data_IF_856839325483
#
_entry.id   IF_856839325483
#
_cell.length_a   1.000
_cell.length_b   1.000
_cell.length_c   1.000
_cell.angle_alpha   90.00
_cell.angle_beta   90.00
_cell.angle_gamma   90.00
#
_symmetry.space_group_name_H-M   'P 1'
#
loop_
_entity.id
_entity.type
_entity.pdbx_description
1 polymer ?
#
# COMPACT_ATOMS: atom_id res chain seq x y z
N UNK A 1 -1.92 18.50 43.92
CA UNK A 1 -1.50 16.79 44.20
C UNK A 1 -0.44 16.79 42.95
N UNK A 2 0.19 17.10 42.69
CA UNK A 2 1.45 16.74 41.01
C UNK A 2 1.45 15.40 41.20
N UNK A 3 1.01 14.64 40.42
CA UNK A 3 1.71 13.15 39.85
C UNK A 3 2.97 13.00 39.55
N UNK A 4 3.77 12.92 40.07
CA UNK A 4 5.29 12.66 39.22
C UNK A 4 4.82 12.11 38.15
N UNK A 5 5.48 12.22 37.11
CA UNK A 5 5.63 11.89 35.52
C UNK A 5 6.81 10.15 36.22
N UNK A 6 6.37 9.05 35.46
CA UNK A 6 7.34 7.65 36.34
C UNK A 6 8.67 8.40 35.53
N UNK A 7 9.64 8.31 36.32
CA UNK A 7 11.15 8.51 36.02
C UNK A 7 11.61 7.12 35.55
N UNK A 8 12.35 7.91 34.56
CA UNK A 8 13.31 6.96 33.43
C UNK A 8 13.43 5.63 33.53
N UNK A 9 12.68 4.77 32.74
CA UNK A 9 13.09 3.65 31.99
C UNK A 9 14.12 4.05 31.07
N UNK A 10 15.33 3.83 31.99
CA UNK A 10 16.51 3.68 30.78
C UNK A 10 16.07 3.66 29.61
N UNK A 11 16.08 4.55 28.22
CA UNK A 11 15.77 4.23 26.92
C UNK A 11 17.43 3.29 26.39
N UNK A 12 16.43 2.09 26.58
CA UNK A 12 18.03 0.78 25.72
C UNK A 12 17.87 1.49 24.35
N UNK A 13 18.91 2.35 23.99
CA UNK A 13 19.52 2.37 22.52
C UNK A 13 19.60 0.90 21.78
N UNK A 14 18.43 0.67 21.00
CA UNK A 14 18.59 -0.22 19.83
C UNK A 14 19.97 -0.67 19.01
N UNK A 15 20.37 -2.23 19.56
CA UNK A 15 21.80 -2.00 18.69
C UNK A 15 21.50 -2.18 17.10
N UNK A 16 22.03 -1.61 16.54
CA UNK A 16 22.07 -1.49 15.28
C UNK A 16 21.38 -2.63 14.24
N UNK A 17 21.49 -3.74 14.51
CA UNK A 17 21.68 -5.38 14.39
C UNK A 17 19.69 -5.73 14.61
N UNK A 18 19.52 -4.98 15.51
CA UNK A 18 17.93 -5.49 15.91
C UNK A 18 17.27 -3.96 14.67
N UNK A 19 17.58 -3.19 14.79
CA UNK A 19 17.15 -2.50 14.30
C UNK A 19 16.75 -2.51 12.34
N UNK A 20 18.22 -2.83 12.26
CA UNK A 20 18.15 -3.99 10.69
C UNK A 20 17.86 -4.83 10.46
N UNK A 21 17.15 -6.06 11.69
CA UNK A 21 16.47 -6.67 11.70
C UNK A 21 15.02 -6.86 11.34
N UNK A 22 14.30 -5.96 12.28
CA UNK A 22 13.54 -5.45 12.52
C UNK A 22 12.86 -4.57 11.05
N UNK A 23 13.58 -3.64 11.04
CA UNK A 23 13.04 -2.96 9.58
C UNK A 23 12.94 -4.05 8.41
N UNK A 24 14.01 -4.87 8.14
CA UNK A 24 13.84 -5.77 7.30
C UNK A 24 12.29 -6.64 7.49
N UNK A 25 12.10 -7.17 8.24
CA UNK A 25 11.13 -8.19 8.51
C UNK A 25 9.88 -6.72 8.25
N UNK A 26 9.73 -5.73 8.53
CA UNK A 26 8.61 -4.76 8.09
C UNK A 26 8.60 -4.47 6.95
N UNK A 27 9.65 -4.74 6.01
CA UNK A 27 9.91 -4.45 4.90
C UNK A 27 9.50 -5.60 3.55
N UNK A 28 9.43 -6.91 4.19
CA UNK A 28 9.54 -8.26 3.74
C UNK A 28 8.30 -8.88 3.89
N UNK A 29 6.99 -8.16 5.16
CA UNK A 29 5.80 -8.24 4.95
C UNK A 29 4.86 -7.26 4.09
N UNK A 30 5.52 -5.95 4.00
CA UNK A 30 4.92 -5.13 2.97
C UNK A 30 5.13 -5.54 1.37
N UNK A 31 6.35 -6.06 1.48
CA UNK A 31 6.80 -5.90 -0.41
C UNK A 31 7.48 -6.91 -0.77
N UNK A 32 7.54 -7.97 -0.10
CA UNK A 32 7.99 -9.48 -0.51
C UNK A 32 7.11 -10.70 -0.68
N UNK A 33 7.25 -11.69 -1.86
CA UNK A 33 6.78 -13.30 -1.50
C UNK A 33 7.76 -13.41 -2.84
N UNK A 34 7.88 -14.65 -2.38
CA UNK A 34 8.32 -15.85 -3.49
C UNK A 34 8.02 -15.53 -4.91
N UNK A 35 6.34 -15.35 -4.88
CA UNK A 35 5.39 -15.67 -6.37
C UNK A 35 5.54 -14.49 -7.21
N UNK A 36 5.41 -14.88 -8.40
CA UNK A 36 5.45 -14.07 -9.39
C UNK A 36 4.06 -13.76 -9.95
N UNK A 37 3.78 -12.71 -10.59
CA UNK A 37 2.68 -12.25 -11.10
C UNK A 37 2.51 -13.60 -12.86
N UNK A 38 1.47 -13.76 -13.13
CA UNK A 38 1.02 -14.81 -14.32
C UNK A 38 -0.08 -13.72 -14.92
N UNK A 39 0.64 -13.79 -16.97
CA UNK A 39 0.47 -13.63 -17.71
C UNK A 39 -1.17 -14.13 -17.64
N UNK A 40 -2.66 -13.04 -17.73
CA UNK A 40 -4.00 -13.88 -17.54
C UNK A 40 -4.35 -14.61 -18.23
N UNK A 41 -3.66 -14.38 -20.03
CA UNK A 41 -4.51 -15.11 -21.58
C UNK A 41 -4.24 -16.10 -21.44
N UNK A 42 -2.02 -16.41 -20.75
CA UNK A 42 -1.57 -17.31 -21.65
C UNK A 42 -1.13 -18.25 -20.38
N UNK A 43 -1.32 -17.88 -18.74
CA UNK A 43 -1.08 -18.30 -17.65
C UNK A 43 0.97 -18.33 -17.12
N UNK A 44 1.32 -17.73 -18.28
CA UNK A 44 2.82 -18.04 -18.35
C UNK A 44 3.41 -16.68 -16.98
N UNK A 45 4.75 -17.43 -16.33
CA UNK A 45 4.82 -16.62 -14.94
C UNK A 45 5.27 -15.28 -15.61
N UNK A 46 5.39 -13.88 -14.73
CA UNK A 46 5.67 -12.79 -15.27
C UNK A 46 7.37 -12.35 -14.58
N UNK A 47 7.74 -11.47 -14.67
CA UNK A 47 9.32 -11.35 -13.98
C UNK A 47 8.75 -10.63 -13.04
N UNK A 48 7.62 -10.15 -12.81
CA UNK A 48 7.24 -8.88 -11.64
C UNK A 48 6.77 -9.57 -10.52
N UNK A 49 6.95 -9.74 -9.42
CA UNK A 49 7.00 -10.55 -7.77
C UNK A 49 5.42 -9.81 -7.75
N UNK A 50 4.55 -10.62 -6.78
CA UNK A 50 3.31 -10.25 -5.87
C UNK A 50 4.09 -10.27 -4.92
N UNK A 51 2.88 -8.91 -4.74
CA UNK A 51 3.14 -8.14 -3.43
C UNK A 51 2.68 -8.31 -1.95
N UNK A 52 2.16 -8.35 -0.68
CA UNK A 52 1.23 -7.92 0.11
C UNK A 52 0.55 -6.67 -0.16
N UNK A 53 1.46 -5.73 -0.21
CA UNK A 53 0.80 -4.07 -0.43
C UNK A 53 0.46 -4.33 -2.30
N UNK A 54 -1.07 -3.60 -2.31
CA UNK A 54 -1.38 -3.48 -3.45
C UNK A 54 -0.73 -2.68 -4.66
N UNK A 55 -0.39 -3.06 -5.59
CA UNK A 55 -0.07 -1.87 -6.62
C UNK A 55 -0.97 -1.73 -8.11
N UNK A 56 -1.11 -0.54 -8.49
CA UNK A 56 -1.97 -0.38 -9.95
C UNK A 56 -0.85 -1.26 -11.20
N UNK A 57 -1.52 -2.26 -12.03
CA UNK A 57 -1.15 -2.80 -12.22
C UNK A 57 0.21 -3.49 -12.51
N UNK A 58 0.24 -4.14 -11.37
CA UNK A 58 1.91 -5.01 -10.61
C UNK A 58 3.27 -3.71 -10.44
N UNK A 59 2.76 -2.36 -11.12
CA UNK A 59 3.83 -1.40 -11.30
C UNK A 59 4.84 -1.89 -9.86
N UNK A 60 4.36 -1.66 -8.60
CA UNK A 60 5.28 -1.91 -7.60
C UNK A 60 6.15 -0.74 -7.24
N UNK A 61 5.31 0.70 -7.65
CA UNK A 61 7.03 1.98 -7.71
C UNK A 61 7.10 2.36 -5.90
N UNK A 62 6.54 1.90 -5.24
CA UNK A 62 7.13 2.61 -3.63
C UNK A 62 7.90 2.04 -3.52
N UNK A 63 8.76 2.76 -2.67
CA UNK A 63 10.17 2.60 -1.83
C UNK A 63 9.91 2.52 -0.32
N UNK A 64 10.81 1.82 0.25
CA UNK A 64 10.77 2.15 1.87
C UNK A 64 11.90 2.27 2.22
N UNK A 65 11.67 3.64 2.78
CA UNK A 65 12.85 4.56 4.00
C UNK A 65 12.83 4.29 5.30
N UNK A 66 14.30 3.73 6.20
CA UNK A 66 14.00 4.60 7.59
C UNK A 66 15.32 5.39 7.76
N UNK A 67 14.44 6.15 8.93
CA UNK A 67 15.85 6.75 9.78
C UNK A 67 15.51 6.86 10.94
N UNK A 68 16.84 6.82 11.73
CA UNK A 68 16.66 6.89 13.56
C UNK A 68 17.92 7.89 13.96
N UNK A 69 17.92 8.48 14.24
CA UNK A 69 19.13 9.74 14.59
C UNK A 69 19.95 10.06 13.15
N UNK A 70 21.15 9.35 12.76
CA UNK A 70 22.23 9.79 11.93
C UNK A 70 21.77 8.35 10.89
N UNK A 71 21.15 7.41 11.03
CA UNK A 71 21.15 6.39 10.48
C UNK A 71 19.82 6.09 9.42
N UNK A 72 20.78 6.00 8.47
CA UNK A 72 19.28 6.00 6.95
C UNK A 72 19.74 4.46 5.98
N UNK A 73 18.27 3.67 6.58
CA UNK A 73 17.85 2.63 5.71
C UNK A 73 17.23 2.51 4.89
N UNK A 74 17.54 1.87 3.78
CA UNK A 74 16.56 1.67 2.74
C UNK A 74 15.56 0.24 2.58
N UNK A 75 15.19 -0.49 1.93
CA UNK A 75 14.29 -1.62 1.35
C UNK A 75 14.61 -2.50 0.03
N UNK A 76 15.77 -3.44 -0.14
CA UNK A 76 15.39 -3.35 -1.39
C UNK A 76 13.98 -4.38 -1.80
N UNK A 77 13.13 -4.18 -2.07
CA UNK A 77 12.56 -5.02 -2.17
C UNK A 77 12.43 -6.28 -3.28
N UNK A 78 13.37 -5.98 -4.15
CA UNK A 78 13.52 -7.07 -5.23
C UNK A 78 14.29 -8.15 -4.63
N UNK A 79 15.63 -8.02 -3.98
CA UNK A 79 16.62 -8.86 -3.12
C UNK A 79 16.26 -9.09 -1.85
N UNK A 80 14.86 -8.60 -0.93
CA UNK A 80 14.76 -9.30 0.34
C UNK A 80 15.93 -8.25 1.29
N UNK A 81 16.29 -7.17 0.83
CA UNK A 81 17.60 -6.86 2.03
C UNK A 81 17.68 -5.13 1.83
N UNK A 82 18.26 -5.14 3.21
CA UNK A 82 18.51 -4.02 3.60
C UNK A 82 19.71 -3.36 3.44
N UNK A 83 19.51 -1.84 3.04
CA UNK A 83 20.85 -1.48 2.17
C UNK A 83 21.26 0.03 3.68
N UNK A 84 22.45 0.14 4.19
CA UNK A 84 22.69 1.25 5.26
C UNK A 84 23.00 2.96 3.64
N UNK A 85 22.42 3.37 4.05
CA UNK A 85 22.77 4.50 3.65
C UNK A 85 23.37 5.32 4.00
N UNK A 86 23.81 5.33 5.45
CA UNK A 86 24.22 6.50 5.88
C UNK A 86 25.51 6.55 5.62
N UNK A 87 26.75 6.35 4.80
CA UNK A 87 27.41 6.67 4.32
C UNK A 87 27.76 7.06 3.28
N UNK A 88 26.51 7.34 2.41
CA UNK A 88 26.44 8.05 1.01
C UNK A 88 26.06 9.54 0.88
N UNK A 89 26.24 10.52 2.06
CA UNK A 89 26.37 11.67 2.54
C UNK A 89 27.35 12.43 2.69
N UNK A 90 28.59 12.22 2.35
CA UNK A 90 29.88 12.41 2.90
C UNK A 90 30.19 13.57 2.09
N UNK A 91 29.51 13.83 0.61
CA UNK A 91 29.89 14.65 -0.17
C UNK A 91 28.94 15.67 -0.20
N UNK A 92 28.74 16.94 0.61
CA UNK A 92 28.61 18.05 -0.07
C UNK A 92 27.33 18.39 0.35
N UNK A 93 26.36 17.26 0.83
CA UNK A 93 24.57 17.82 1.49
C UNK A 93 25.62 18.47 2.97
N UNK A 94 25.21 19.93 3.28
CA UNK A 94 24.83 20.14 4.62
C UNK A 94 23.79 19.73 5.35
N UNK A 95 24.43 18.73 6.21
CA UNK A 95 23.49 18.03 7.23
C UNK A 95 22.86 19.40 7.96
N UNK A 96 21.03 18.56 7.60
CA UNK A 96 20.02 19.37 7.79
C UNK A 96 19.99 19.65 9.27
N UNK A 97 20.68 20.33 10.07
CA UNK A 97 21.15 19.44 11.81
C UNK A 97 19.12 20.24 12.35
N UNK A 98 18.42 18.66 11.87
CA UNK A 98 17.32 18.22 12.41
C UNK A 98 17.72 17.82 13.69
N UNK A 99 18.10 18.30 14.68
CA UNK A 99 18.71 18.24 16.12
C UNK A 99 17.26 17.40 16.68
N UNK A 100 17.24 16.22 16.90
CA UNK A 100 15.69 15.46 17.60
C UNK A 100 16.08 15.52 19.16
N UNK A 101 14.91 16.03 19.73
CA UNK A 101 14.50 16.11 21.27
C UNK A 101 14.34 14.54 21.48
N UNK A 102 14.69 13.84 21.03
CA UNK A 102 15.02 12.16 21.04
C UNK A 102 14.71 11.50 19.70
N UNK A 103 15.64 10.42 19.70
CA UNK A 103 15.76 9.33 18.75
C UNK A 103 14.59 8.97 17.93
N UNK A 104 13.64 9.80 17.06
CA UNK A 104 12.26 9.18 16.55
C UNK A 104 12.99 8.51 15.37
N UNK A 105 11.84 6.50 15.19
CA UNK A 105 12.37 6.19 14.15
C UNK A 105 10.98 6.86 13.22
N UNK A 106 11.78 6.91 11.89
CA UNK A 106 10.90 7.50 10.57
C UNK A 106 10.83 6.85 9.67
N UNK A 107 9.67 6.38 8.91
CA UNK A 107 9.20 5.70 7.74
C UNK A 107 9.21 6.37 6.90
N UNK A 108 10.03 6.55 5.66
CA UNK A 108 9.59 7.52 4.38
C UNK A 108 8.93 7.06 3.16
N UNK A 109 8.13 6.52 2.43
CA UNK A 109 7.42 6.07 1.64
C UNK A 109 8.44 7.12 0.46
N UNK A 110 8.56 6.62 -0.91
CA UNK A 110 8.63 7.11 -1.86
C UNK A 110 8.47 6.44 -3.07
N UNK A 111 8.32 7.17 -4.29
CA UNK A 111 7.90 6.47 -5.19
C UNK A 111 8.58 6.70 -6.38
N UNK A 112 9.09 5.30 -7.20
CA UNK A 112 9.77 5.21 -8.39
C UNK A 112 9.06 5.61 -9.89
N UNK A 113 8.89 6.97 -10.54
CA UNK A 113 7.58 7.40 -11.31
C UNK A 113 7.89 6.20 -12.51
N UNK A 114 9.14 6.21 -13.04
CA UNK A 114 9.62 5.34 -14.00
C UNK A 114 8.89 4.28 -14.05
N UNK A 115 8.77 3.59 -13.34
CA UNK A 115 7.65 2.04 -13.49
C UNK A 115 6.36 1.68 -13.66
N UNK A 116 5.50 3.17 -13.63
CA UNK A 116 4.45 3.37 -13.80
C UNK A 116 3.96 4.33 -14.85
N UNK A 117 5.17 5.31 -15.04
CA UNK A 117 4.30 6.43 -15.53
C UNK A 117 4.04 6.08 -17.32
N UNK A 118 5.48 5.40 -17.59
CA UNK A 118 5.47 4.81 -19.04
C UNK A 118 3.57 3.52 -19.51
N UNK A 119 3.14 3.22 -18.68
CA UNK A 119 1.69 2.49 -18.88
C UNK A 119 0.72 3.67 -18.55
N UNK A 120 0.74 4.54 -17.75
CA UNK A 120 -0.64 5.01 -17.15
C UNK A 120 -1.17 6.81 -17.11
N UNK A 121 1.05 6.91 -17.68
CA UNK A 121 1.15 8.43 -18.38
C UNK A 121 0.09 9.54 -17.32
N UNK A 122 -0.23 10.60 -17.84
CA UNK A 122 -1.17 11.42 -17.09
C UNK A 122 -1.67 10.95 -16.11
N UNK A 123 -2.25 9.98 -15.88
CA UNK A 123 -3.15 9.04 -14.78
C UNK A 123 -1.94 8.89 -13.60
N UNK A 124 -0.62 8.62 -13.89
CA UNK A 124 0.02 7.42 -13.13
C UNK A 124 0.10 8.81 -11.45
N UNK A 125 0.23 9.47 -11.84
CA UNK A 125 0.25 10.42 -9.88
C UNK A 125 -0.99 9.80 -9.08
N UNK A 126 -2.48 9.39 -9.67
CA UNK A 126 -3.25 9.33 -8.31
C UNK A 126 -2.49 7.91 -8.23
N UNK A 127 -2.85 7.15 -8.78
CA UNK A 127 -1.88 5.48 -8.73
C UNK A 127 -0.67 5.86 -7.85
N UNK A 128 0.05 7.07 -8.11
CA UNK A 128 1.10 6.62 -7.24
C UNK A 128 1.07 7.25 -5.53
N UNK A 129 -0.16 8.34 -5.71
CA UNK A 129 -0.68 8.27 -4.40
C UNK A 129 -1.49 6.86 -3.73
N UNK A 130 -2.19 6.12 -4.41
CA UNK A 130 -2.76 5.13 -4.01
C UNK A 130 -1.73 3.82 -3.52
N UNK A 131 -0.74 3.94 -4.44
CA UNK A 131 -0.18 3.22 -3.63
C UNK A 131 0.78 3.22 -2.16
N UNK A 132 1.02 4.70 -2.25
CA UNK A 132 1.66 5.20 -0.81
C UNK A 132 0.99 4.94 0.13
N UNK A 133 -0.14 5.14 -0.49
CA UNK A 133 -1.23 5.72 1.18
C UNK A 133 -1.93 3.69 1.63
N UNK A 134 -1.46 2.92 0.28
CA UNK A 134 -1.74 1.30 0.59
C UNK A 134 -0.77 0.89 1.56
N UNK A 135 0.43 1.38 1.11
CA UNK A 135 1.64 0.78 1.57
C UNK A 135 1.68 1.81 3.12
N UNK A 136 1.57 2.89 3.62
CA UNK A 136 1.44 3.80 4.76
C UNK A 136 0.31 2.79 5.71
N UNK A 137 -0.81 2.11 5.34
CA UNK A 137 -1.96 1.96 6.27
C UNK A 137 -1.42 -0.09 6.16
N UNK A 138 -0.63 -0.10 5.56
CA UNK A 138 0.31 -1.67 5.28
C UNK A 138 0.73 -1.82 6.58
N UNK A 139 1.88 -0.66 6.92
CA UNK A 139 3.07 -0.55 7.89
C UNK A 139 2.27 0.07 9.00
N UNK A 140 1.03 0.81 9.07
CA UNK A 140 0.36 1.14 10.26
C UNK A 140 -0.54 -0.62 10.70
N UNK A 141 -1.00 -1.10 9.71
CA UNK A 141 -1.84 -2.32 9.83
C UNK A 141 -0.53 -3.24 10.87
N UNK A 142 0.52 -3.64 10.38
CA UNK A 142 1.43 -4.15 10.03
C UNK A 142 2.01 -4.23 11.98
N UNK A 143 2.09 -2.87 12.26
CA UNK A 143 2.66 -2.36 13.52
C UNK A 143 1.62 -2.35 14.67
N UNK A 144 0.44 -3.12 13.79
CA UNK A 144 -0.49 -3.32 15.29
C UNK A 144 -1.31 -2.04 15.94
N UNK A 145 -1.45 -1.00 14.73
CA UNK A 145 -1.93 -0.03 14.99
C UNK A 145 -2.27 1.13 16.92
N UNK A 146 -0.78 0.62 17.62
CA UNK A 146 -0.64 1.07 18.91
C UNK A 146 -0.29 2.50 18.77
N UNK A 147 -0.52 2.95 20.03
CA UNK A 147 0.09 4.63 20.46
C UNK A 147 0.85 5.01 20.36
N UNK A 148 1.91 3.79 19.65
CA UNK A 148 3.44 3.93 19.24
C UNK A 148 3.32 4.71 17.96
N UNK A 149 2.56 4.27 16.68
CA UNK A 149 2.31 4.11 15.29
C UNK A 149 1.72 5.80 15.56
N UNK A 150 2.78 7.09 14.86
CA UNK A 150 2.12 8.27 14.97
C UNK A 150 1.27 8.40 13.44
N UNK A 151 0.13 9.62 13.62
CA UNK A 151 -0.29 9.76 12.18
C UNK A 151 0.71 10.16 11.07
N UNK A 152 0.33 9.42 9.73
CA UNK A 152 1.18 9.87 8.66
C UNK A 152 1.60 11.59 8.87
N UNK A 153 2.72 12.14 8.52
CA UNK A 153 2.72 13.46 8.81
C UNK A 153 3.07 14.17 7.10
N UNK A 154 2.58 14.74 6.50
CA UNK A 154 2.77 15.68 5.53
C UNK A 154 3.57 16.77 5.80
N UNK A 155 5.14 15.93 5.38
CA UNK A 155 6.19 16.85 5.56
C UNK A 155 6.44 17.37 4.36
N UNK A 156 6.94 18.56 3.67
CA UNK A 156 7.35 18.87 2.27
C UNK A 156 7.86 18.09 1.80
N UNK A 157 7.97 17.89 0.60
CA UNK A 157 8.92 16.86 -0.32
C UNK A 157 10.27 17.25 -0.19
N UNK A 158 11.06 18.13 0.11
CA UNK A 158 12.19 18.62 0.70
C UNK A 158 12.27 17.97 1.32
N UNK A 159 12.03 17.76 2.82
CA UNK A 159 12.21 17.24 4.22
C UNK A 159 12.27 16.07 3.82
N UNK A 160 10.82 15.10 3.17
CA UNK A 160 10.79 14.08 3.01
C UNK A 160 11.88 13.11 2.14
N UNK A 161 12.04 13.93 1.19
CA UNK A 161 13.98 13.24 0.70
C UNK A 161 14.97 13.49 1.46
N UNK A 162 14.63 14.91 2.07
CA UNK A 162 16.18 14.56 2.92
C UNK A 162 15.83 13.52 4.08
N UNK A 163 14.78 13.13 4.92
CA UNK A 163 14.59 12.24 5.99
C UNK A 163 14.76 10.36 4.50
N UNK A 164 14.71 10.68 3.39
CA UNK A 164 15.04 9.08 2.78
C UNK A 164 16.51 9.29 2.21
N UNK A 165 17.50 10.44 2.23
CA UNK A 165 18.77 10.46 1.86
C UNK A 165 18.60 10.49 0.58
N UNK A 166 17.41 11.43 -0.28
CA UNK A 166 17.30 11.26 -1.33
C UNK A 166 17.68 12.82 -2.00
N UNK A 167 18.41 13.12 -2.74
CA UNK A 167 18.71 14.62 -3.12
C UNK A 167 17.43 15.82 -3.28
N UNK A 168 17.82 17.11 -3.21
CA UNK A 168 16.32 17.82 -2.88
C UNK A 168 15.80 17.50 -4.13
N UNK A 169 14.12 18.02 -4.35
CA UNK A 169 13.39 18.13 -5.09
C UNK A 169 13.31 19.63 -6.12
N UNK A 170 14.39 20.22 -5.77
CA UNK A 170 14.47 21.35 -6.18
C UNK A 170 15.83 21.77 -7.02
N UNK A 171 17.17 20.26 -6.74
CA UNK A 171 18.49 20.67 -7.17
C UNK A 171 17.69 18.92 -8.18
N UNK A 172 17.02 19.20 -8.98
CA UNK A 172 16.16 17.76 -9.59
C UNK A 172 16.81 17.38 -10.79
N UNK A 173 18.01 16.49 -10.94
CA UNK A 173 18.56 16.55 -12.20
C UNK A 173 17.40 15.86 -13.43
N UNK A 174 17.86 16.12 -14.36
CA UNK A 174 16.64 15.53 -15.61
C UNK A 174 16.72 13.91 -15.76
N UNK A 175 17.35 13.40 -15.12
CA UNK A 175 17.25 11.76 -14.88
C UNK A 175 16.52 11.16 -13.65
N UNK A 176 15.54 11.88 -13.37
CA UNK A 176 14.99 10.89 -11.58
C UNK A 176 14.77 9.54 -11.42
N UNK A 177 15.09 8.95 -10.58
CA UNK A 177 14.87 7.96 -10.31
C UNK A 177 13.63 7.58 -8.93
N UNK A 178 13.78 8.85 -8.25
CA UNK A 178 12.51 8.42 -6.99
C UNK A 178 12.23 10.12 -6.73
N UNK A 179 10.98 9.77 -6.21
CA UNK A 179 10.11 11.11 -5.48
C UNK A 179 9.60 10.58 -4.21
N UNK A 180 9.45 11.67 -3.12
CA UNK A 180 9.48 11.19 -1.88
C UNK A 180 7.63 11.85 -1.28
N UNK A 181 7.40 11.28 -1.06
CA UNK A 181 5.35 11.18 -0.92
C UNK A 181 4.53 11.13 0.58
N UNK A 182 5.60 10.10 1.24
CA UNK A 182 4.66 10.44 2.81
C UNK A 182 5.63 9.82 3.59
N UNK A 183 5.73 10.85 4.80
CA UNK A 183 6.25 10.77 5.78
C UNK A 183 5.12 9.38 7.15
N UNK A 184 5.58 8.60 7.86
CA UNK A 184 5.30 7.95 8.99
C UNK A 184 6.30 7.95 9.95
N UNK A 185 5.36 8.55 11.48
CA UNK A 185 6.29 8.82 12.60
C UNK A 185 6.15 7.20 13.02
N UNK A 186 6.74 6.18 13.38
CA UNK A 186 6.55 5.19 14.31
C UNK A 186 6.86 5.38 15.99
N UNK A 187 6.79 6.51 16.30
CA UNK A 187 7.14 6.76 18.01
C UNK A 187 8.39 6.80 18.44
N UNK A 188 7.98 6.94 19.72
CA UNK A 188 9.45 6.84 20.12
C UNK A 188 9.59 5.69 20.45
N UNK A 189 9.69 4.76 19.96
CA UNK A 189 10.04 3.14 20.41
C UNK A 189 11.21 2.75 20.75
N UNK A 190 11.19 2.64 22.15
CA UNK A 190 12.19 1.12 22.33
C UNK A 190 11.24 -0.34 21.16
N UNK A 191 11.83 -0.97 20.26
CA UNK A 191 11.57 -1.23 19.40
C UNK A 191 10.30 -1.94 19.50
N UNK A 192 9.20 -2.63 18.68
CA UNK A 192 8.25 -3.41 19.14
C UNK A 192 9.12 -4.58 19.17
N UNK A 193 9.32 -5.42 19.64
CA UNK A 193 9.78 -6.77 20.10
C UNK A 193 9.28 -7.21 18.50
N UNK A 194 10.37 -7.98 17.55
CA UNK A 194 10.24 -8.27 16.13
C UNK A 194 9.11 -9.35 16.56
N UNK A 195 8.44 -9.82 17.67
CA UNK A 195 7.19 -10.85 17.83
C UNK A 195 5.66 -9.88 17.93
N UNK A 196 6.12 -8.72 17.65
CA UNK A 196 4.89 -7.88 17.61
C UNK A 196 3.83 -7.55 16.39
N UNK A 197 5.12 -7.76 15.09
CA UNK A 197 4.80 -7.61 14.08
C UNK A 197 3.31 -8.69 13.83
N UNK A 198 2.27 -8.17 12.92
CA UNK A 198 1.19 -8.73 12.67
C UNK A 198 1.45 -9.73 11.33
N UNK A 199 2.37 -10.87 11.72
CA UNK A 199 3.08 -11.31 11.01
C UNK A 199 1.79 -12.17 9.47
N UNK A 200 0.68 -12.95 10.12
CA UNK A 200 0.30 -13.73 8.99
C UNK A 200 -0.55 -13.12 7.85
N UNK A 201 -1.45 -11.91 8.58
CA UNK A 201 -2.41 -11.02 7.95
C UNK A 201 -2.16 -10.79 6.48
N UNK A 202 -1.03 -10.09 6.36
CA UNK A 202 -0.43 -9.18 5.27
C UNK A 202 0.10 -9.91 3.97
N UNK A 203 0.75 -11.54 4.74
CA UNK A 203 1.08 -12.40 3.57
C UNK A 203 0.26 -12.97 2.82
N UNK A 204 -0.78 -13.50 3.38
CA UNK A 204 -1.73 -13.62 2.42
C UNK A 204 -2.46 -13.08 1.27
N UNK A 205 -2.51 -11.78 1.74
CA UNK A 205 -3.24 -10.76 0.72
C UNK A 205 -3.21 -11.19 -0.70
N UNK A 206 -1.88 -11.58 -1.30
CA UNK A 206 -1.65 -11.73 -2.37
C UNK A 206 -2.51 -12.62 -3.04
N UNK A 207 -2.84 -14.06 -2.33
CA UNK A 207 -3.45 -15.06 -2.89
C UNK A 207 -5.04 -14.92 -2.79
N UNK A 208 -5.23 -13.93 -1.84
CA UNK A 208 -7.08 -13.88 -1.73
C UNK A 208 -7.66 -12.23 -2.77
N UNK A 209 -6.36 -11.95 -3.84
CA UNK A 209 -6.20 -10.84 -4.61
C UNK A 209 -7.01 -11.31 -6.15
N UNK A 210 -6.26 -12.67 -6.11
CA UNK A 210 -5.98 -12.80 -7.64
C UNK A 210 -6.73 -14.29 -7.76
N UNK A 211 -8.06 -14.20 -7.62
CA UNK A 211 -8.53 -15.34 -8.49
C UNK A 211 -8.68 -15.36 -9.85
N UNK A 212 -8.37 -16.41 -10.10
CA UNK A 212 -8.54 -16.59 -11.96
C UNK A 212 -9.29 -16.03 -12.47
N UNK A 213 -9.57 -15.43 -13.24
CA UNK A 213 -10.50 -14.95 -14.48
C UNK A 213 -11.42 -16.08 -14.48
N UNK A 214 -10.78 -17.79 -15.33
CA UNK A 214 -11.56 -18.31 -15.32
C UNK A 214 -12.22 -19.22 -13.81
N UNK A 215 -12.46 -19.01 -12.56
CA UNK A 215 -12.52 -19.16 -11.23
C UNK A 215 -14.33 -18.50 -11.41
N UNK A 216 -13.74 -16.86 -12.06
CA UNK A 216 -15.23 -15.75 -11.79
C UNK A 216 -15.64 -15.88 -13.04
N UNK A 217 -15.42 -17.07 -14.08
CA UNK A 217 -16.39 -17.03 -15.15
C UNK A 217 -17.35 -18.41 -14.77
N UNK A 218 -16.74 -19.34 -14.38
CA UNK A 218 -17.37 -20.55 -13.80
C UNK A 218 -18.27 -20.10 -13.05
N UNK A 219 -18.22 -19.61 -11.44
CA UNK A 219 -19.20 -18.94 -10.91
C UNK A 219 -19.92 -17.82 -11.32
N UNK A 220 -20.27 -17.24 -12.32
CA UNK A 220 -20.98 -16.27 -12.95
C UNK A 220 -22.18 -17.24 -14.00
N UNK A 221 -21.52 -18.25 -14.75
CA UNK A 221 -22.12 -19.35 -15.61
C UNK A 221 -23.46 -20.64 -14.68
N UNK A 222 -22.74 -20.31 -13.62
CA UNK A 222 -23.55 -21.31 -12.18
C UNK A 222 -24.73 -20.24 -11.70
N UNK A 223 -24.40 -19.09 -11.66
CA UNK A 223 -25.42 -17.88 -11.33
C UNK A 223 -26.49 -17.91 -12.04
N UNK A 224 -25.88 -17.59 -13.62
CA UNK A 224 -26.74 -17.29 -14.59
C UNK A 224 -28.19 -18.27 -14.34
N UNK A 225 -28.60 -18.93 -14.34
CA UNK A 225 -29.46 -20.13 -14.19
C UNK A 225 -30.59 -19.99 -13.16
N UNK A 226 -30.09 -18.88 -12.33
CA UNK A 226 -30.93 -17.94 -11.36
C UNK A 226 -31.31 -16.64 -11.39
N UNK A 227 -32.18 -15.85 -11.56
CA UNK A 227 -32.34 -14.70 -11.72
C UNK A 227 -32.54 -13.29 -12.54
N UNK A 228 -33.46 -12.85 -12.83
CA UNK A 228 -33.61 -11.67 -13.95
C UNK A 228 -32.75 -11.09 -13.24
N UNK A 229 -31.69 -10.16 -14.51
CA UNK A 229 -30.64 -9.57 -14.60
C UNK A 229 -31.29 -7.77 -13.86
N UNK A 230 -31.27 -7.85 -12.41
CA UNK A 230 -31.74 -6.71 -11.51
C UNK A 230 -30.85 -5.31 -12.29
N UNK A 231 -31.71 -4.31 -12.30
CA UNK A 231 -31.15 -3.18 -12.80
C UNK A 231 -29.82 -2.59 -12.14
N UNK A 232 -29.69 -2.71 -11.38
CA UNK A 232 -28.43 -2.83 -10.25
C UNK A 232 -27.03 -3.09 -11.11
N UNK A 233 -27.50 -3.94 -12.02
CA UNK A 233 -26.18 -4.27 -12.81
C UNK A 233 -25.44 -2.99 -13.91
N UNK A 234 -26.31 -2.22 -13.87
CA UNK A 234 -26.06 -0.91 -15.05
C UNK A 234 -25.17 -0.09 -14.44
N UNK A 235 -24.64 0.00 -12.76
CA UNK A 235 -23.66 0.76 -11.92
C UNK A 235 -22.66 0.09 -11.92
N UNK A 236 -22.75 -1.17 -12.23
CA UNK A 236 -20.66 -2.04 -12.31
C UNK A 236 -20.77 -2.44 -13.43
N UNK A 237 -21.36 -1.97 -14.99
CA UNK A 237 -20.32 -1.08 -15.91
C UNK A 237 -19.87 0.18 -16.38
N UNK A 238 -20.12 1.10 -15.11
CA UNK A 238 -18.98 2.35 -15.08
C UNK A 238 -18.12 2.05 -14.60
N UNK A 239 -17.81 1.27 -13.62
CA UNK A 239 -16.07 0.61 -13.05
C UNK A 239 -15.19 0.20 -14.32
N UNK A 240 -15.93 -0.62 -15.09
CA UNK A 240 -15.02 -1.53 -15.99
C UNK A 240 -14.75 -0.27 -17.04
N UNK A 241 -15.84 0.49 -17.65
CA UNK A 241 -14.92 1.44 -18.45
C UNK A 241 -14.18 2.64 -17.92
N UNK A 242 -14.34 3.06 -16.70
CA UNK A 242 -13.73 3.81 -15.95
C UNK A 242 -12.18 3.45 -16.05
N UNK A 243 -11.88 2.65 -15.47
CA UNK A 243 -10.50 2.05 -14.80
C UNK A 243 -9.70 1.38 -16.21
N UNK A 244 -10.72 0.91 -16.97
CA UNK A 244 -10.18 0.44 -18.31
C UNK A 244 -9.14 -0.95 -18.13
N UNK A 245 -10.17 -1.64 -17.31
CA UNK A 245 -10.11 -3.02 -16.61
C UNK A 245 -11.42 -3.87 -16.40
N UNK A 246 -11.25 -5.10 -17.74
CA UNK A 246 -12.43 -6.04 -17.73
C UNK A 246 -12.75 -6.67 -16.69
N UNK A 247 -12.15 -7.21 -16.39
CA UNK A 247 -12.37 -8.01 -14.77
C UNK A 247 -13.19 -7.48 -13.70
N UNK A 248 -13.76 -6.55 -13.32
CA UNK A 248 -14.47 -5.68 -12.93
C UNK A 248 -15.77 -5.98 -13.03
N UNK A 249 -16.30 -6.25 -14.27
CA UNK A 249 -17.62 -6.81 -14.73
C UNK A 249 -18.20 -8.37 -14.13
N UNK A 250 -16.88 -8.96 -13.23
CA UNK A 250 -16.99 -10.13 -13.39
C UNK A 250 -17.50 -10.49 -11.73
N UNK A 251 -17.36 -9.34 -11.04
CA UNK A 251 -17.54 -9.39 -9.77
C UNK A 251 -18.78 -8.90 -9.26
N UNK A 252 -19.20 -10.01 -8.07
CA UNK A 252 -20.85 -9.77 -7.02
C UNK A 252 -21.07 -8.51 -6.69
N UNK A 253 -19.95 -7.88 -6.05
CA UNK A 253 -19.89 -6.56 -4.91
C UNK A 253 -18.89 -5.44 -5.72
N UNK A 254 -19.15 -4.25 -5.63
CA UNK A 254 -18.10 -3.21 -5.60
C UNK A 254 -18.77 -2.12 -4.32
N UNK A 255 -18.04 -2.04 -4.12
CA UNK A 255 -17.95 -0.49 -2.85
C UNK A 255 -17.32 0.52 -3.68
N UNK A 256 -18.02 1.22 -4.18
CA UNK A 256 -16.99 2.67 -5.08
C UNK A 256 -16.81 3.66 -3.99
N UNK A 257 -16.24 4.50 -4.19
CA UNK A 257 -16.10 5.95 -3.45
C UNK A 257 -16.11 6.69 -4.33
N UNK A 258 -16.90 8.10 -4.37
CA UNK A 258 -17.34 8.62 -5.56
C UNK A 258 -17.31 10.49 -4.87
N UNK A 259 -17.09 11.41 -5.38
CA UNK A 259 -17.30 12.56 -5.04
C UNK A 259 -17.98 13.33 -5.87
N UNK A 260 -18.69 14.25 -5.86
CA UNK A 260 -19.49 15.13 -6.39
C UNK A 260 -18.34 16.14 -7.87
N UNK A 261 -18.66 15.85 -8.84
CA UNK A 261 -17.90 16.71 -9.85
C UNK A 261 -17.80 18.28 -9.47
N UNK A 262 -18.22 18.72 -9.00
CA UNK A 262 -18.09 20.18 -8.33
C UNK A 262 -17.64 20.08 -7.36
N UNK A 263 -16.99 19.32 -6.77
CA UNK A 263 -15.86 19.37 -5.74
C UNK A 263 -14.44 20.51 -5.86
N UNK A 264 -14.71 21.70 -5.32
CA UNK A 264 -13.35 21.86 -5.06
C UNK A 264 -12.18 21.13 -5.33
N UNK A 265 -10.98 21.71 -6.23
CA UNK A 265 -9.32 20.68 -6.60
C UNK A 265 -8.67 20.69 -5.24
N UNK A 266 -9.27 21.35 -4.18
CA UNK A 266 -8.37 20.99 -2.82
C UNK A 266 -9.04 20.11 -1.92
N UNK A 267 -10.16 20.00 -1.94
CA UNK A 267 -11.20 19.18 -1.39
C UNK A 267 -10.86 17.56 -2.07
N UNK A 268 -10.82 17.83 -3.17
CA UNK A 268 -10.22 16.89 -4.15
C UNK A 268 -9.15 15.78 -3.93
N UNK A 269 -8.22 16.95 -3.51
CA UNK A 269 -7.03 15.88 -2.76
C UNK A 269 -7.40 15.75 -1.66
N UNK A 270 -7.97 16.42 -0.85
CA UNK A 270 -7.90 15.71 0.36
C UNK A 270 -8.85 14.54 0.77
N UNK A 271 -9.57 14.59 -0.09
CA UNK A 271 -10.89 13.21 -0.45
C UNK A 271 -10.26 11.87 -1.10
N UNK A 272 -9.54 11.84 -1.99
CA UNK A 272 -8.70 11.25 -2.80
C UNK A 272 -7.69 10.45 -1.63
N UNK A 273 -6.86 11.05 -0.43
CA UNK A 273 -5.84 10.77 0.16
C UNK A 273 -6.80 9.80 1.26
N UNK A 274 -7.99 10.40 1.85
CA UNK A 274 -9.29 9.97 2.58
C UNK A 274 -9.67 8.63 2.34
N UNK A 275 -10.00 8.94 0.93
CA UNK A 275 -10.69 7.42 0.21
C UNK A 275 -9.67 6.28 -0.07
N UNK A 276 -8.88 6.49 -0.18
CA UNK A 276 -7.67 5.49 -0.46
C UNK A 276 -7.20 5.07 0.89
N UNK A 277 -7.22 6.21 2.13
CA UNK A 277 -6.64 5.05 3.58
C UNK A 277 -8.29 4.40 4.05
N UNK A 278 -9.37 4.91 3.55
CA UNK A 278 -10.39 3.68 4.10
C UNK A 278 -10.56 2.67 3.46
N UNK A 279 -10.26 2.59 1.71
CA UNK A 279 -10.57 1.61 1.05
C UNK A 279 -8.88 0.53 1.38
N UNK A 280 -7.73 0.91 1.32
CA UNK A 280 -6.78 0.30 2.57
C UNK A 280 -7.47 -0.91 3.62
N UNK A 281 -7.51 0.20 4.68
CA UNK A 281 -7.84 -0.09 5.78
C UNK A 281 -9.21 -1.25 5.77
N UNK A 282 -10.40 -1.40 4.32
CA UNK A 282 -11.43 -2.14 4.56
C UNK A 282 -10.44 -3.04 3.56
N UNK A 283 -9.53 -3.42 2.92
CA UNK A 283 -8.91 -4.12 2.19
C UNK A 283 -7.83 -5.05 3.42
N UNK A 284 -7.25 -4.23 3.99
CA UNK A 284 -6.58 -5.14 5.31
C UNK A 284 -7.53 -5.95 6.14
N UNK A 285 -8.51 -5.05 6.67
CA UNK A 285 -9.71 -6.41 7.57
C UNK A 285 -10.30 -6.88 7.06
N UNK A 286 -10.71 -6.94 5.54
CA UNK A 286 -11.65 -7.94 4.92
C UNK A 286 -10.46 -8.75 4.63
N UNK A 287 -9.56 -8.63 3.97
CA UNK A 287 -8.15 -10.11 4.04
C UNK A 287 -7.77 -10.65 5.05
N UNK A 288 -8.11 -10.17 6.66
CA UNK A 288 -7.63 -10.55 7.96
C UNK A 288 -8.91 -11.47 8.18
N UNK A 289 -10.22 -11.48 7.93
CA UNK A 289 -11.33 -12.24 7.93
C UNK A 289 -11.32 -13.06 6.88
N UNK A 290 -10.48 -13.21 5.85
CA UNK A 290 -10.54 -14.33 5.24
C UNK A 290 -10.77 -14.14 3.53
N UNK A 291 -11.63 -12.78 3.55
CA UNK A 291 -12.99 -12.65 2.32
C UNK A 291 -11.43 -12.04 1.42
N UNK A 292 -12.36 -12.10 -0.30
CA UNK A 292 -11.12 -11.91 -1.19
C UNK A 292 -11.58 -10.47 -1.29
N UNK A 293 -10.76 -9.11 -1.39
CA UNK A 293 -10.87 -8.55 -1.59
C UNK A 293 -9.75 -7.42 -2.64
N UNK A 294 -10.64 -6.62 -3.83
CA UNK A 294 -9.30 -6.52 -4.90
C UNK A 294 -9.55 -5.00 -5.31
N UNK A 295 -8.55 -3.72 -4.54
CA UNK A 295 -9.03 -2.81 -5.04
C UNK A 295 -8.61 -2.23 -6.37
N UNK A 296 -9.41 -1.17 -7.20
CA UNK A 296 -9.49 -0.58 -8.26
C UNK A 296 -8.91 0.77 -7.94
N UNK A 297 -8.21 1.67 -8.84
CA UNK A 297 -7.88 2.64 -8.76
C UNK A 297 -7.43 2.65 -10.29
N UNK A 298 -7.54 4.33 -10.49
CA UNK A 298 -6.88 5.18 -11.74
C UNK A 298 -8.28 5.78 -12.81
N UNK A 299 -9.65 5.70 -11.97
CA UNK A 299 -10.96 5.63 -12.70
C UNK A 299 -10.18 6.95 -13.54
N UNK A 300 -11.23 7.15 -14.67
CA UNK A 300 -11.10 8.32 -15.53
C UNK A 300 -12.76 8.50 -15.24
N UNK A 301 -12.56 10.02 -15.23
CA UNK A 301 -14.25 11.16 -15.37
C UNK A 301 -14.71 10.52 -16.36
N UNK A 302 -16.16 10.19 -16.13
CA UNK A 302 -17.36 9.66 -17.00
C UNK A 302 -18.00 11.08 -17.00
N UNK A 303 -17.95 11.34 -19.00
CA UNK A 303 -19.10 12.18 -19.50
C UNK A 303 -20.63 12.41 -19.22
N UNK A 304 -21.13 13.36 -18.30
CA UNK A 304 -22.44 13.24 -18.52
C UNK A 304 -22.83 12.96 -16.83
N UNK A 305 -21.69 12.31 -15.96
CA UNK A 305 -22.04 12.33 -14.78
C UNK A 305 -22.14 13.25 -13.26
N UNK A 306 -22.56 13.07 -12.26
CA UNK A 306 -22.68 14.40 -11.32
C UNK A 306 -21.57 13.66 -10.74
N UNK A 307 -21.53 12.85 -10.68
CA UNK A 307 -20.32 12.38 -9.38
C UNK A 307 -19.22 11.72 -10.44
N UNK A 308 -17.87 11.71 -9.89
CA UNK A 308 -16.71 10.94 -9.85
C UNK A 308 -16.03 9.81 -9.38
N UNK A 309 -16.13 8.56 -9.60
CA UNK A 309 -15.48 8.23 -8.73
C UNK A 309 -13.93 7.85 -8.56
N UNK A 310 -13.15 8.06 -7.26
CA UNK A 310 -11.86 7.95 -6.90
C UNK A 310 -11.49 6.92 -7.32
N UNK A 311 -11.95 5.86 -6.41
CA UNK A 311 -11.17 4.90 -6.00
C UNK A 311 -13.17 3.41 -5.95
N UNK A 312 -12.50 2.44 -6.13
CA UNK A 312 -13.17 1.34 -5.85
C UNK A 312 -12.19 -0.05 -5.10
N UNK A 313 -13.55 -0.53 -4.41
CA UNK A 313 -13.28 -1.93 -3.78
C UNK A 313 -13.84 -3.30 -4.51
N UNK A 314 -13.34 -4.53 -5.21
CA UNK A 314 -14.21 -5.56 -5.63
C UNK A 314 -14.13 -6.14 -4.07
N UNK A 315 -15.49 -6.74 -3.59
CA UNK A 315 -15.52 -7.75 -2.49
C UNK A 315 -16.06 -9.08 -3.08
N UNK A 316 -15.72 -10.29 -3.04
CA UNK A 316 -16.20 -11.47 -3.15
C UNK A 316 -17.07 -12.06 -1.26
N UNK A 317 -17.75 -12.08 -1.49
CA UNK A 317 -18.58 -13.08 -0.58
C UNK A 317 -18.04 -14.14 -0.92
N UNK A 318 -17.42 -15.21 0.02
CA UNK A 318 -17.32 -15.98 0.54
C UNK A 318 -18.55 -17.23 0.16
N UNK A 319 -18.72 -17.64 -0.29
CA UNK A 319 -20.48 -18.78 -0.46
C UNK A 319 -19.49 -19.73 0.75
N UNK A 320 -19.58 -19.46 1.76
CA UNK A 320 -19.39 -20.64 2.95
C UNK A 320 -20.11 -21.93 2.12
N UNK A 321 -19.56 -22.41 0.93
CA UNK A 321 -19.65 -23.98 0.74
C UNK A 321 -18.81 -24.68 1.32
N UNK A 322 -20.00 -25.15 2.42
CA UNK A 322 -19.36 -26.71 3.07
C UNK A 322 -19.02 -27.27 2.52
N UNK A 323 -17.61 -27.61 2.10
CA UNK A 323 -17.01 -28.47 1.83
C UNK A 323 -16.15 -29.20 2.83
N UNK A 324 -17.11 -29.62 3.51
CA UNK A 324 -17.06 -31.30 4.75
C UNK A 324 -16.03 -31.80 3.76
N UNK A 325 -14.85 -32.52 4.10
CA UNK A 325 -13.82 -33.53 3.37
C UNK A 325 -14.99 -34.61 3.28
N UNK A 326 -15.66 -34.58 2.18
CA UNK A 326 -15.80 -36.61 1.71
C UNK A 326 -14.70 -36.94 1.86
N UNK A 327 -14.80 -37.94 2.85
CA UNK A 327 -13.95 -38.61 3.14
C UNK A 327 -14.21 -39.95 2.49
N UNK A 328 -12.91 -40.47 1.67
CA UNK A 328 -12.98 -41.48 0.93
C UNK A 328 -11.10 -41.69 0.77
N UNK A 329 -11.09 -42.21 1.80
CA UNK A 329 -9.84 -43.18 2.06
C UNK A 329 -10.09 -44.19 1.36
N UNK A 330 -9.50 -45.10 0.86
CA UNK A 330 -9.03 -46.29 0.25
C UNK A 330 -8.70 -47.26 1.30
#
# INVERSE_FOLDING_TARGET
MDVPLPQGETTGSLAPEELIGWFGALGEQLFFTEDFHRDEATGRVLRVRRRPVPSAGATYPVQLHLRLGGWRLAYDQEHNVVHDLSAVLTTGDQPIDLRPTAPRVRLTFTVLPGRSFSRYRHRAWTLWIADVVYAVEGARYALGGGPLVGAPHDAGPTVLAGEAGLPDSATWPTSYRELAVQGLDVGRVGPPHVGALKLPALRRLPDRRSIPLAVLAADTESSEKSVDRAPDQQQLLDPVHCSGQRWPAEWTHMRLFTVPRTTDPMQLRRQLVSVHRQAAQITYTEAEAGRQVRPVSGFTDVPGRPDRCLHALALQEHHCADRSPRGDYP
#
